data_IF_467992860824
#
_entry.id   IF_467992860824
#
_cell.length_a   1.000
_cell.length_b   1.000
_cell.length_c   1.000
_cell.angle_alpha   90.00
_cell.angle_beta   90.00
_cell.angle_gamma   90.00
#
_symmetry.space_group_name_H-M   'P 1'
#
loop_
_entity.id
_entity.type
_entity.pdbx_description
1 polymer ?
#
# COMPACT_ATOMS: atom_id res chain seq x y z
N UNK A 1 -34.66 -10.57 3.80
CA UNK A 1 -33.22 -10.07 4.22
C UNK A 1 -32.57 -10.02 2.99
N UNK A 2 -32.82 -8.57 2.10
CA UNK A 2 -31.98 -8.80 0.77
C UNK A 2 -30.28 -8.60 0.94
N UNK A 3 -29.49 -9.44 0.11
CA UNK A 3 -28.18 -9.12 0.16
C UNK A 3 -27.89 -8.45 -0.36
N UNK A 4 -27.17 -7.76 0.54
CA UNK A 4 -25.84 -6.30 0.01
C UNK A 4 -25.20 -6.45 -1.01
N UNK A 5 -25.65 -5.76 -1.91
CA UNK A 5 -24.44 -5.81 -2.99
C UNK A 5 -22.93 -5.62 -2.67
N UNK A 6 -22.36 -6.78 -2.86
CA UNK A 6 -20.79 -6.29 -2.69
C UNK A 6 -20.33 -6.25 -3.74
N UNK A 7 -19.13 -4.79 -3.80
CA UNK A 7 -18.39 -4.41 -4.84
C UNK A 7 -17.60 -5.71 -4.86
N UNK A 8 -16.86 -5.98 -6.26
CA UNK A 8 -15.93 -6.64 -6.37
C UNK A 8 -15.05 -6.01 -7.38
N UNK A 9 -14.06 -5.68 -6.67
CA UNK A 9 -12.83 -5.50 -7.87
C UNK A 9 -11.75 -6.29 -8.16
N UNK A 10 -11.20 -6.13 -9.22
CA UNK A 10 -10.20 -6.85 -9.71
C UNK A 10 -9.09 -6.70 -9.34
N UNK A 11 -8.22 -7.38 -8.82
CA UNK A 11 -6.29 -6.75 -8.98
C UNK A 11 -5.86 -5.50 -9.89
N UNK A 12 -5.40 -4.62 -9.16
CA UNK A 12 -4.58 -3.73 -10.21
C UNK A 12 -3.59 -3.70 -10.29
N UNK A 13 -3.09 -2.66 -10.90
CA UNK A 13 -1.64 -2.70 -11.32
C UNK A 13 -1.03 -1.62 -10.91
N UNK A 14 -0.46 -1.14 -9.94
CA UNK A 14 0.33 0.37 -9.80
C UNK A 14 1.12 0.94 -10.96
N UNK A 15 0.83 1.83 -11.72
CA UNK A 15 1.54 2.96 -12.28
C UNK A 15 3.19 2.72 -12.47
N UNK A 16 4.22 2.41 -13.01
CA UNK A 16 5.42 1.91 -12.75
C UNK A 16 6.06 3.73 -12.73
N UNK A 17 5.61 4.60 -13.66
CA UNK A 17 5.90 5.53 -13.00
C UNK A 17 6.13 6.24 -11.92
N UNK A 18 4.48 5.87 -11.62
CA UNK A 18 4.55 6.32 -9.58
C UNK A 18 5.62 5.54 -9.10
N UNK A 19 5.24 4.14 -9.29
CA UNK A 19 6.67 3.36 -8.27
C UNK A 19 7.43 3.95 -8.77
N UNK A 20 8.61 3.91 -9.77
CA UNK A 20 9.82 4.66 -10.14
C UNK A 20 9.86 5.92 -9.28
N UNK A 21 8.79 7.20 -9.25
CA UNK A 21 9.34 8.20 -8.16
C UNK A 21 8.93 8.05 -6.98
N UNK A 22 8.76 7.21 -6.52
CA UNK A 22 8.68 6.82 -4.93
C UNK A 22 9.75 6.02 -4.62
N UNK A 23 10.42 4.66 -5.63
CA UNK A 23 11.42 4.47 -5.23
C UNK A 23 12.94 5.09 -5.04
N UNK A 24 12.64 6.15 -6.05
CA UNK A 24 13.75 7.24 -5.96
C UNK A 24 13.71 8.20 -4.59
N UNK A 25 12.72 8.87 -4.87
CA UNK A 25 12.24 9.37 -3.51
C UNK A 25 13.12 8.41 -2.24
N UNK A 26 12.46 7.05 -1.97
CA UNK A 26 12.82 6.68 -0.72
C UNK A 26 14.75 6.53 -1.24
N UNK A 27 15.09 6.41 -2.05
CA UNK A 27 17.13 6.01 -2.26
C UNK A 27 17.60 7.56 -1.95
N UNK A 28 16.70 8.54 -2.35
CA UNK A 28 17.48 9.89 -2.04
C UNK A 28 17.32 10.25 -0.59
N UNK A 29 16.80 9.48 0.03
CA UNK A 29 16.31 9.47 1.40
C UNK A 29 17.35 8.27 2.29
N UNK A 30 18.18 8.16 1.62
CA UNK A 30 18.76 6.59 1.75
C UNK A 30 17.39 5.53 2.69
N UNK A 31 16.74 5.59 2.86
CA UNK A 31 15.73 4.55 3.42
C UNK A 31 15.67 2.89 2.64
N UNK A 32 15.81 1.98 3.33
CA UNK A 32 15.49 0.24 2.54
C UNK A 32 13.97 0.60 2.31
N UNK A 33 14.29 -0.15 0.85
CA UNK A 33 13.13 -0.21 0.29
C UNK A 33 12.96 -1.51 -0.42
N UNK A 34 11.82 -2.02 -0.87
CA UNK A 34 11.21 -3.24 -1.91
C UNK A 34 9.97 -3.04 -2.09
N UNK A 35 9.51 -3.62 -3.39
CA UNK A 35 8.43 -3.54 -4.16
C UNK A 35 7.80 -4.95 -3.55
N UNK A 36 6.58 -4.73 -3.12
CA UNK A 36 5.77 -6.19 -2.69
C UNK A 36 4.09 -5.85 -3.27
N UNK A 37 3.44 -6.44 -3.81
CA UNK A 37 2.27 -6.55 -3.87
C UNK A 37 1.34 -6.48 -2.62
N UNK A 38 0.13 -5.94 -2.86
CA UNK A 38 -0.71 -5.40 -1.75
C UNK A 38 -1.92 -6.26 -1.33
N UNK A 39 -1.77 -7.33 -0.11
CA UNK A 39 -2.52 -8.67 -0.14
C UNK A 39 -4.00 -8.00 0.69
N UNK A 40 -4.47 -6.46 0.43
CA UNK A 40 -5.60 -6.28 1.05
C UNK A 40 -6.25 -5.43 -0.03
N UNK A 41 -7.79 -4.96 -0.28
CA UNK A 41 -8.33 -4.21 -0.72
C UNK A 41 -7.85 -2.82 -0.26
N UNK A 42 -7.55 -1.71 -1.00
CA UNK A 42 -7.71 -0.43 -0.50
C UNK A 42 -8.21 0.58 -1.79
N UNK A 43 -8.68 1.91 -1.39
CA UNK A 43 -9.59 2.88 -2.27
C UNK A 43 -8.47 3.28 -3.61
N UNK A 44 -7.00 2.81 -3.55
CA UNK A 44 -6.51 3.03 -4.46
C UNK A 44 -6.56 1.90 -5.53
N UNK A 45 -7.12 0.90 -5.33
CA UNK A 45 -8.24 -0.28 -6.11
C UNK A 45 -9.43 0.27 -6.98
N UNK A 46 -9.92 0.62 -6.18
CA UNK A 46 -11.18 1.83 -6.92
C UNK A 46 -10.57 2.64 -7.89
N UNK A 47 -9.77 3.74 -7.58
CA UNK A 47 -9.37 4.91 -7.94
C UNK A 47 -8.47 4.34 -8.94
N UNK A 48 -8.31 3.46 -9.54
CA UNK A 48 -7.16 2.90 -10.54
C UNK A 48 -8.01 2.97 -11.79
N UNK A 49 -8.89 2.82 -12.20
CA UNK A 49 -10.26 3.37 -12.73
C UNK A 49 -10.25 5.01 -13.51
N UNK A 50 -9.79 5.96 -12.59
CA UNK A 50 -10.12 6.93 -12.64
C UNK A 50 -8.49 8.02 -12.77
N UNK A 51 -7.44 7.17 -12.39
CA UNK A 51 -5.99 7.82 -12.27
C UNK A 51 -5.25 6.97 -12.30
N UNK A 52 -3.88 7.26 -12.62
CA UNK A 52 -2.68 6.38 -12.62
C UNK A 52 -2.39 6.78 -10.65
N UNK A 53 -2.00 5.30 -10.32
CA UNK A 53 -1.73 5.15 -8.60
C UNK A 53 -0.96 4.27 -8.37
N UNK A 54 -0.18 4.70 -7.10
CA UNK A 54 0.51 3.90 -6.63
C UNK A 54 0.62 4.11 -4.97
N UNK A 55 1.10 3.28 -4.50
CA UNK A 55 1.02 3.22 -2.74
C UNK A 55 2.22 3.05 -1.97
N UNK A 56 2.44 3.55 -1.08
CA UNK A 56 3.52 3.57 -0.14
C UNK A 56 3.27 2.70 1.25
N UNK A 57 4.22 1.58 1.61
CA UNK A 57 4.10 1.04 2.60
C UNK A 57 4.87 1.11 3.55
N UNK A 58 4.45 1.25 5.31
CA UNK A 58 6.01 1.13 6.03
C UNK A 58 5.32 -0.26 6.96
N UNK A 59 6.83 -0.58 7.46
CA UNK A 59 6.07 -1.86 7.84
C UNK A 59 5.30 -2.06 9.59
N UNK A 60 4.54 -2.92 9.62
CA UNK A 60 3.77 -3.19 11.06
C UNK A 60 4.71 -4.16 11.91
N UNK A 61 4.47 -4.23 13.20
CA UNK A 61 4.98 -4.36 14.54
C UNK A 61 4.62 -5.92 14.38
N UNK A 62 5.21 -7.00 13.39
CA UNK A 62 4.83 -8.26 13.10
C UNK A 62 3.67 -9.00 12.13
N UNK A 63 3.97 -7.89 11.18
CA UNK A 63 2.86 -7.77 10.09
C UNK A 63 1.18 -7.74 10.59
N UNK A 64 0.99 -7.63 11.90
CA UNK A 64 -0.32 -7.15 12.50
C UNK A 64 -1.15 -6.19 11.94
N UNK A 65 -2.38 -6.56 11.66
CA UNK A 65 -3.55 -5.40 11.39
C UNK A 65 -4.51 -5.83 11.92
N UNK A 66 -5.77 -4.64 11.89
CA UNK A 66 -6.97 -4.76 12.38
C UNK A 66 -7.43 -5.61 13.60
N UNK A 67 -6.17 -5.12 15.13
CA UNK A 67 -6.06 -6.28 15.87
C UNK A 67 -5.87 -4.72 17.01
N UNK A 68 -6.46 -4.68 18.09
CA UNK A 68 -5.96 -4.09 19.46
C UNK A 68 -4.34 -3.67 19.70
N UNK A 69 -4.06 -2.82 19.72
CA UNK A 69 -2.41 -2.69 20.35
C UNK A 69 -1.51 -2.83 18.65
N UNK A 70 -2.56 -2.96 17.43
CA UNK A 70 -1.24 -2.59 16.58
C UNK A 70 -0.17 -1.39 15.86
N UNK A 71 0.33 -1.23 15.80
CA UNK A 71 1.70 -0.31 15.52
C UNK A 71 2.59 -0.36 14.34
N UNK A 72 2.75 0.59 14.05
CA UNK A 72 4.00 1.29 12.62
C UNK A 72 4.84 0.63 13.43
N UNK A 73 5.76 0.27 12.57
CA UNK A 73 7.45 0.34 13.20
C UNK A 73 7.81 1.74 12.59
N UNK A 74 8.29 2.45 13.54
CA UNK A 74 9.36 3.79 13.68
C UNK A 74 10.98 2.75 13.31
N UNK A 75 11.29 2.81 12.81
CA UNK A 75 13.20 2.86 12.68
C UNK A 75 13.78 4.01 12.48
N UNK A 76 13.85 4.26 14.12
CA UNK A 76 15.15 5.50 14.33
C UNK A 76 16.10 4.92 14.54
N UNK A 77 16.68 5.15 13.17
CA UNK A 77 18.33 4.57 12.83
C UNK A 77 19.51 5.91 12.53
N UNK A 78 19.17 6.48 13.33
CA UNK A 78 20.45 7.96 12.85
C UNK A 78 20.48 7.89 14.43
#
# INVERSE_FOLDING_TARGET
MKAKASLRIDPEVADPRIRDIVATAASRLGLTHTTTPSGAGHDAEVMASAAPFGMIFVPSQEGLSHVPGFRSICISGY
#
